data_IF_205290700633
#
_entry.id   IF_205290700633
#
_cell.length_a   1.000
_cell.length_b   1.000
_cell.length_c   1.000
_cell.angle_alpha   90.00
_cell.angle_beta   90.00
_cell.angle_gamma   90.00
#
_symmetry.space_group_name_H-M   'P 1'
#
loop_
_entity.id
_entity.type
_entity.pdbx_description
1 polymer ?
#
# COMPACT_ATOMS: atom_id res chain seq x y z
N UNK A 1 -4.85 -20.03 -20.64
CA UNK A 1 -4.60 -18.51 -21.90
C UNK A 1 -6.21 -18.07 -21.99
N UNK A 2 -6.92 -19.23 -22.20
CA UNK A 2 -8.99 -18.94 -23.16
C UNK A 2 -9.47 -19.22 -21.40
N UNK A 3 -8.92 -19.68 -20.46
CA UNK A 3 -9.58 -20.12 -19.21
C UNK A 3 -9.96 -18.84 -18.25
N UNK A 4 -8.11 -17.86 -18.70
CA UNK A 4 -8.10 -16.90 -17.44
C UNK A 4 -8.77 -15.66 -17.67
N UNK A 5 -9.41 -15.88 -19.05
CA UNK A 5 -9.92 -14.44 -19.99
C UNK A 5 -11.43 -14.64 -19.36
N UNK A 6 -12.34 -15.94 -18.99
CA UNK A 6 -13.45 -16.38 -18.85
C UNK A 6 -13.64 -16.06 -16.84
N UNK A 7 -12.51 -16.49 -16.16
CA UNK A 7 -12.54 -16.73 -15.34
C UNK A 7 -12.57 -14.89 -14.69
N UNK A 8 -11.35 -13.92 -15.55
CA UNK A 8 -11.09 -13.05 -15.16
C UNK A 8 -12.61 -11.94 -15.75
N UNK A 9 -13.21 -12.36 -16.51
CA UNK A 9 -14.41 -11.26 -16.88
C UNK A 9 -15.78 -11.93 -15.80
N UNK A 10 -15.82 -13.23 -15.37
CA UNK A 10 -17.13 -13.39 -14.26
C UNK A 10 -16.33 -13.29 -12.80
N UNK A 11 -14.90 -12.68 -12.74
CA UNK A 11 -15.13 -11.71 -11.33
C UNK A 11 -15.59 -10.74 -11.42
N UNK A 12 -14.87 -9.98 -12.66
CA UNK A 12 -15.15 -8.58 -13.27
C UNK A 12 -16.75 -8.10 -13.18
N UNK A 13 -17.16 -8.99 -13.25
CA UNK A 13 -19.04 -8.95 -13.45
C UNK A 13 -19.40 -8.78 -12.07
N UNK A 14 -19.02 -9.60 -10.68
CA UNK A 14 -19.46 -8.78 -9.60
C UNK A 14 -18.28 -8.20 -9.36
N UNK A 15 -17.29 -8.30 -9.31
CA UNK A 15 -16.06 -7.48 -8.66
C UNK A 15 -16.33 -5.92 -8.43
N UNK A 16 -16.49 -5.36 -10.04
CA UNK A 16 -16.71 -4.20 -10.20
C UNK A 16 -17.78 -3.36 -9.45
N UNK A 17 -19.32 -3.75 -10.07
CA UNK A 17 -20.22 -3.16 -9.27
C UNK A 17 -20.32 -3.31 -7.60
N UNK A 18 -20.03 -4.65 -7.39
CA UNK A 18 -19.65 -4.65 -5.74
C UNK A 18 -18.49 -3.42 -5.19
N UNK A 19 -17.35 -3.18 -5.85
CA UNK A 19 -16.40 -2.73 -5.76
C UNK A 19 -16.78 -0.76 -5.28
N UNK A 20 -17.25 -0.34 -6.43
CA UNK A 20 -18.39 0.91 -6.61
C UNK A 20 -19.30 0.96 -5.61
N UNK A 21 -20.38 0.11 -5.54
CA UNK A 21 -21.68 0.09 -3.78
C UNK A 21 -20.04 0.15 -2.47
N UNK A 22 -19.45 -0.40 -2.22
CA UNK A 22 -18.40 -0.43 -1.09
C UNK A 22 -18.09 0.90 -1.16
N UNK A 23 -17.46 1.33 -2.39
CA UNK A 23 -16.83 2.53 -2.22
C UNK A 23 -17.64 3.56 -2.16
N UNK A 24 -18.69 3.66 -2.47
CA UNK A 24 -19.56 5.04 -2.02
C UNK A 24 -20.54 4.25 -0.30
N UNK A 25 -20.38 3.14 0.31
CA UNK A 25 -20.65 3.63 1.28
C UNK A 25 -19.45 3.74 1.94
N UNK A 26 -18.03 3.87 1.86
CA UNK A 26 -16.92 4.27 2.67
C UNK A 26 -16.94 5.64 2.52
N UNK A 27 -17.36 5.93 1.29
CA UNK A 27 -17.52 8.16 0.99
C UNK A 27 -18.52 8.21 2.10
N UNK A 28 -19.88 7.85 2.41
CA UNK A 28 -20.78 8.18 2.92
C UNK A 28 -20.38 8.16 4.10
N UNK A 29 -19.42 6.72 4.84
CA UNK A 29 -18.91 6.89 6.22
C UNK A 29 -17.95 7.53 6.51
N UNK A 30 -17.60 8.18 5.28
CA UNK A 30 -16.14 9.41 5.87
C UNK A 30 -16.52 10.47 6.41
N UNK A 31 -18.14 10.76 5.64
CA UNK A 31 -18.88 12.18 6.23
C UNK A 31 -19.45 12.59 7.57
N UNK A 32 -20.39 10.55 7.55
CA UNK A 32 -21.54 10.68 8.55
C UNK A 32 -20.38 10.12 10.39
N UNK A 33 -19.59 9.02 9.72
CA UNK A 33 -19.09 8.84 10.93
C UNK A 33 -17.41 8.29 10.43
N UNK A 34 -16.55 9.65 10.72
CA UNK A 34 -15.24 9.19 10.09
C UNK A 34 -14.19 8.01 11.14
N UNK A 35 -14.71 8.25 12.29
CA UNK A 35 -13.72 6.96 12.99
C UNK A 35 -13.85 5.89 12.60
N UNK A 36 -14.98 5.75 12.36
CA UNK A 36 -15.18 4.32 11.44
C UNK A 36 -14.82 3.73 9.90
N UNK A 37 -14.25 4.95 9.39
CA UNK A 37 -14.13 4.39 7.60
C UNK A 37 -12.06 3.65 8.06
N UNK A 38 -11.85 3.44 8.49
CA UNK A 38 -10.59 2.40 8.38
C UNK A 38 -11.08 0.66 9.19
N UNK A 39 -11.75 0.61 10.44
CA UNK A 39 -12.27 -0.40 10.60
C UNK A 39 -12.70 -1.33 9.29
N UNK A 40 -14.02 -0.18 8.59
CA UNK A 40 -14.50 -0.29 7.59
C UNK A 40 -13.87 -0.95 6.50
N UNK A 41 -13.22 0.13 6.09
CA UNK A 41 -12.39 -0.61 4.86
C UNK A 41 -11.49 -1.44 4.61
N UNK A 42 -10.94 -2.32 6.05
CA UNK A 42 -10.44 -3.59 6.39
C UNK A 42 -11.50 -4.64 5.88
N UNK A 43 -12.78 -4.67 6.42
CA UNK A 43 -13.36 -5.36 6.23
C UNK A 43 -13.53 -5.45 4.84
N UNK A 44 -13.91 -3.59 3.84
CA UNK A 44 -14.40 -3.94 2.35
C UNK A 44 -13.05 -4.88 1.70
N UNK A 45 -11.99 -4.29 1.91
CA UNK A 45 -10.71 -4.77 1.12
C UNK A 45 -10.61 -6.30 1.44
N UNK A 46 -11.09 -7.12 2.54
CA UNK A 46 -11.00 -8.52 3.05
C UNK A 46 -12.50 -9.07 2.05
N UNK A 47 -13.49 -8.25 2.05
CA UNK A 47 -14.50 -8.95 1.26
C UNK A 47 -14.26 -8.67 -0.77
N UNK A 48 -13.26 -8.09 -1.25
CA UNK A 48 -13.03 -7.80 -1.96
C UNK A 48 -11.79 -8.51 -2.50
N UNK A 49 -10.88 -8.92 -1.70
CA UNK A 49 -10.33 -10.00 -1.65
C UNK A 49 -10.59 -11.51 -2.21
N UNK A 50 -11.60 -11.92 -1.14
CA UNK A 50 -12.09 -12.77 -1.37
C UNK A 50 -13.02 -13.06 -2.97
N UNK A 51 -13.66 -11.64 -3.43
CA UNK A 51 -14.59 -11.80 -4.68
C UNK A 51 -13.60 -12.10 -5.90
N UNK A 52 -12.53 -11.46 -5.32
CA UNK A 52 -11.17 -11.59 -6.48
C UNK A 52 -10.55 -13.09 -6.67
N UNK A 53 -10.73 -13.63 -5.92
CA UNK A 53 -10.54 -15.14 -5.51
C UNK A 53 -9.15 -15.25 -5.14
N UNK A 54 -8.67 -14.19 -3.97
CA UNK A 54 -7.21 -14.28 -3.48
C UNK A 54 -7.76 -14.97 -2.14
N UNK A 55 -6.76 -15.97 -1.90
CA UNK A 55 -6.32 -16.58 -0.62
C UNK A 55 -5.45 -15.91 0.03
N UNK A 56 -5.64 -14.46 1.00
CA UNK A 56 -4.80 -14.15 1.91
C UNK A 56 -4.77 -14.83 3.30
N UNK A 57 -3.43 -15.01 3.45
CA UNK A 57 -2.25 -15.51 4.37
C UNK A 57 -1.55 -14.41 5.10
N UNK A 58 -1.99 -13.92 6.15
CA UNK A 58 -1.06 -12.97 7.05
C UNK A 58 -0.29 -13.85 7.86
N UNK A 59 1.03 -13.71 7.77
CA UNK A 59 2.08 -13.83 8.94
C UNK A 59 2.88 -12.53 9.25
N UNK A 60 3.14 -12.84 10.93
CA UNK A 60 3.31 -11.68 11.64
C UNK A 60 1.81 -10.88 12.06
N UNK A 61 2.45 -9.98 12.71
CA UNK A 61 1.21 -9.00 13.54
C UNK A 61 1.58 -7.53 13.33
N UNK A 62 0.82 -6.61 12.74
CA UNK A 62 0.70 -5.48 12.83
C UNK A 62 0.78 -4.73 13.86
N UNK A 63 2.10 -3.87 15.07
CA UNK A 63 2.02 -3.34 15.84
C UNK A 63 0.87 -2.75 16.70
N UNK A 64 0.31 -2.98 17.94
CA UNK A 64 -0.73 -2.77 18.72
C UNK A 64 -0.14 -1.00 19.13
N UNK A 65 0.36 -0.24 18.89
CA UNK A 65 0.85 0.60 19.77
C UNK A 65 2.10 1.51 18.34
N UNK A 66 2.39 2.87 18.63
CA UNK A 66 3.11 3.09 17.69
C UNK A 66 2.49 3.74 16.55
N UNK A 67 3.19 4.72 15.75
CA UNK A 67 3.09 5.24 14.13
C UNK A 67 3.96 5.09 13.60
N UNK A 68 4.39 4.61 11.95
CA UNK A 68 4.92 4.39 11.12
C UNK A 68 4.69 4.52 9.92
N UNK A 69 5.62 4.93 9.21
CA UNK A 69 5.74 4.25 7.69
C UNK A 69 5.60 3.55 7.28
N UNK A 70 4.82 2.91 6.59
CA UNK A 70 4.96 1.34 6.48
C UNK A 70 5.39 1.78 4.70
N UNK A 71 6.01 0.06 4.70
CA UNK A 71 6.78 0.98 3.36
C UNK A 71 6.92 -0.94 3.02
N UNK A 72 6.80 -1.15 1.63
CA UNK A 72 6.17 -2.63 0.74
C UNK A 72 6.78 -2.55 -0.43
N UNK A 73 7.15 -4.00 -0.82
CA UNK A 73 7.35 -3.89 -2.23
C UNK A 73 6.11 -4.17 -3.35
N UNK A 74 6.12 -3.34 -4.49
CA UNK A 74 5.30 -3.07 -5.27
C UNK A 74 4.83 -3.85 -6.77
N UNK A 75 3.90 -4.69 -5.96
CA UNK A 75 4.05 -5.98 -7.22
C UNK A 75 2.92 -5.89 -8.08
N UNK A 76 1.94 -5.29 -7.70
CA UNK A 76 0.22 -5.49 -8.34
C UNK A 76 -0.13 -4.57 -8.24
N UNK A 77 -1.63 -4.12 -9.11
CA UNK A 77 -2.56 -3.19 -8.47
C UNK A 77 -3.22 -3.98 -7.42
N UNK A 78 -3.45 -4.98 -6.83
CA UNK A 78 -4.03 -5.45 -5.56
C UNK A 78 -3.42 -4.89 -4.10
N UNK A 79 -2.11 -4.50 -4.26
CA UNK A 79 -1.77 -4.12 -3.39
C UNK A 79 -2.45 -2.85 -2.38
N UNK A 80 -2.78 -2.24 -3.18
CA UNK A 80 -3.94 -0.87 -2.56
C UNK A 80 -4.83 -1.92 -1.34
N UNK A 81 -5.47 -3.17 -1.66
CA UNK A 81 -6.19 -3.78 -1.36
C UNK A 81 -5.14 -4.62 -0.31
N UNK A 82 -4.53 -5.69 0.06
CA UNK A 82 -3.45 -6.11 0.67
C UNK A 82 -3.20 -5.01 1.83
N UNK A 83 -2.11 -4.09 1.65
CA UNK A 83 -1.80 -3.54 2.67
C UNK A 83 -2.77 -3.19 3.75
N UNK A 84 -4.25 -2.46 3.08
CA UNK A 84 -5.53 -2.09 4.29
C UNK A 84 -5.83 -3.20 5.11
N UNK A 85 -5.73 -4.45 4.80
CA UNK A 85 -6.37 -5.66 4.87
C UNK A 85 -5.28 -6.24 6.31
N UNK A 86 -4.41 -5.86 6.30
CA UNK A 86 -3.44 -5.86 7.68
C UNK A 86 -3.42 -4.64 8.95
N UNK A 87 -3.18 -3.38 8.03
CA UNK A 87 -2.65 -2.15 8.93
C UNK A 87 -3.69 -2.20 10.26
N UNK A 88 -3.84 -1.64 11.21
CA UNK A 88 -4.38 -1.38 12.22
C UNK A 88 -4.43 -0.20 12.18
N UNK A 89 -5.63 1.04 12.98
CA UNK A 89 -5.36 2.25 13.10
C UNK A 89 -5.82 3.37 12.01
N UNK A 90 -5.56 4.63 12.01
CA UNK A 90 -5.34 5.77 10.97
C UNK A 90 -4.24 5.50 10.38
N UNK A 91 -4.23 5.58 8.71
CA UNK A 91 -3.36 5.27 7.92
C UNK A 91 -4.07 6.20 6.41
N UNK A 92 -2.78 7.06 5.79
CA UNK A 92 -2.81 7.32 4.33
C UNK A 92 -2.12 7.16 3.50
N UNK A 93 -1.93 7.26 2.46
CA UNK A 93 -0.84 6.49 1.79
C UNK A 93 -0.06 7.94 -0.07
N UNK A 94 0.77 7.36 0.30
CA UNK A 94 1.30 8.84 -0.91
C UNK A 94 1.63 7.50 -2.58
N UNK A 95 0.63 8.16 -3.53
CA UNK A 95 0.02 7.85 -4.65
C UNK A 95 -0.12 8.77 -5.47
N UNK A 96 0.75 8.01 -6.41
CA UNK A 96 0.65 8.78 -8.01
C UNK A 96 -0.50 9.36 -8.64
N UNK A 97 -0.08 10.67 -8.87
CA UNK A 97 -1.59 11.93 -9.29
C UNK A 97 -2.21 11.37 -10.50
N UNK A 98 -1.45 10.36 -11.23
CA UNK A 98 -2.44 10.09 -12.36
C UNK A 98 -3.60 9.37 -12.16
N UNK A 99 -3.90 8.62 -10.65
CA UNK A 99 -4.69 8.08 -9.82
C UNK A 99 -6.23 8.74 -9.46
N UNK A 100 -5.82 10.09 -9.54
CA UNK A 100 -6.86 10.96 -9.23
C UNK A 100 -7.69 12.02 -10.32
N UNK A 101 -7.52 10.85 -11.51
CA UNK A 101 -8.36 11.07 -12.56
C UNK A 101 -9.72 10.52 -13.05
N UNK A 102 -9.89 9.39 -12.17
CA UNK A 102 -10.84 8.61 -12.23
C UNK A 102 -12.17 8.81 -11.40
N UNK A 103 -13.02 9.29 -11.53
CA UNK A 103 -14.10 9.82 -10.51
C UNK A 103 -14.48 9.87 -9.06
N UNK A 104 -15.02 8.47 -9.12
CA UNK A 104 -15.09 7.77 -8.04
C UNK A 104 -13.79 6.97 -7.22
N UNK A 105 -13.04 6.78 -7.72
CA UNK A 105 -11.55 6.30 -7.10
C UNK A 105 -11.01 7.38 -6.69
N UNK A 106 -10.73 8.76 -6.78
CA UNK A 106 -10.07 10.30 -6.73
C UNK A 106 -11.43 10.35 -5.34
N UNK A 107 -12.45 10.05 -5.50
CA UNK A 107 -13.37 10.55 -3.70
C UNK A 107 -12.86 9.58 -2.71
N UNK A 108 -12.78 8.14 -2.95
CA UNK A 108 -12.27 7.41 -2.23
C UNK A 108 -10.54 7.75 -1.98
N UNK A 109 -9.90 8.04 -2.60
CA UNK A 109 -8.28 8.33 -2.10
C UNK A 109 -9.11 9.84 -1.34
N UNK A 110 -9.43 10.72 -1.48
CA UNK A 110 -9.89 12.10 -0.67
C UNK A 110 -10.27 11.55 0.78
N UNK A 111 -10.93 10.63 0.85
CA UNK A 111 -11.41 10.45 2.02
C UNK A 111 -10.80 9.72 2.74
N UNK A 112 -9.82 9.11 2.68
CA UNK A 112 -8.37 8.71 3.30
C UNK A 112 -7.43 9.43 3.30
N UNK A 113 -7.54 10.53 3.02
CA UNK A 113 -6.72 11.94 2.88
C UNK A 113 -5.35 11.12 1.76
N UNK A 114 -5.07 10.67 0.97
CA UNK A 114 -4.33 10.35 0.37
C UNK A 114 -3.18 11.20 -0.16
N UNK A 115 -1.63 11.11 -0.81
CA UNK A 115 -1.08 12.20 -0.58
C UNK A 115 -0.95 12.35 -2.56
N UNK A 116 -0.96 13.26 -3.35
CA UNK A 116 -1.08 12.91 -4.90
C UNK A 116 0.59 13.12 -4.92
N UNK A 117 0.98 12.33 -5.14
CA UNK A 117 2.86 13.07 -6.17
C UNK A 117 3.01 12.80 -7.39
N UNK A 118 3.73 13.70 -8.10
CA UNK A 118 3.54 13.46 -9.15
C UNK A 118 5.34 13.30 -9.35
N UNK A 119 5.52 12.17 -10.18
CA UNK A 119 6.80 11.38 -9.89
C UNK A 119 8.18 11.47 -11.13
N UNK A 120 7.44 12.48 -11.78
CA UNK A 120 8.37 13.08 -13.15
C UNK A 120 8.80 14.41 -12.83
N UNK A 121 7.83 15.18 -11.76
CA UNK A 121 8.23 16.63 -11.22
C UNK A 121 8.88 16.10 -9.70
N UNK A 122 9.96 16.41 -9.95
CA UNK A 122 11.27 16.66 -8.46
C UNK A 122 10.61 17.57 -7.44
N UNK A 123 9.98 19.08 -7.54
CA UNK A 123 9.38 19.71 -6.81
C UNK A 123 8.15 19.42 -6.43
N UNK A 124 7.26 18.75 -7.45
CA UNK A 124 5.96 18.07 -6.50
C UNK A 124 6.06 16.56 -5.48
N UNK A 125 7.33 16.28 -6.37
CA UNK A 125 7.32 14.71 -5.34
C UNK A 125 8.01 14.87 -3.99
N UNK A 126 8.94 16.43 -3.89
CA UNK A 126 9.51 16.88 -2.57
C UNK A 126 7.82 17.40 -1.56
N UNK A 127 7.64 18.31 -2.33
CA UNK A 127 6.12 18.78 -1.76
C UNK A 127 5.09 17.80 -1.95
N UNK A 128 4.87 16.66 -2.00
CA UNK A 128 4.21 15.47 -1.40
C UNK A 128 4.66 14.73 -0.34
N UNK A 129 6.17 14.60 0.10
CA UNK A 129 6.29 13.91 0.58
C UNK A 129 6.45 14.93 2.07
N UNK A 130 6.70 16.21 2.53
CA UNK A 130 6.66 17.15 3.01
C UNK A 130 5.40 17.27 3.51
N UNK A 131 3.79 17.27 2.77
CA UNK A 131 2.63 16.80 3.11
C UNK A 131 2.76 15.53 3.87
N UNK A 132 3.50 14.59 3.73
CA UNK A 132 3.01 13.27 4.53
C UNK A 132 4.08 13.49 5.47
N UNK A 133 4.96 14.42 5.88
CA UNK A 133 6.05 14.49 7.15
C UNK A 133 4.77 15.22 8.44
N UNK A 134 3.73 16.56 7.49
CA UNK A 134 3.25 17.27 8.29
C UNK A 134 1.95 16.03 9.02
N UNK A 135 1.41 15.25 8.10
CA UNK A 135 0.41 14.78 8.52
C UNK A 135 0.59 13.62 9.41
N UNK A 136 2.07 13.19 9.44
CA UNK A 136 2.72 12.39 10.37
C UNK A 136 2.46 12.93 11.77
N UNK A 137 3.35 14.17 11.63
CA UNK A 137 3.73 14.96 12.68
C UNK A 137 1.97 15.36 13.65
N UNK A 138 1.26 15.84 12.67
CA UNK A 138 -0.03 16.34 13.29
C UNK A 138 -1.18 15.71 13.67
N UNK A 139 -1.41 14.42 13.31
CA UNK A 139 -2.50 13.91 12.91
C UNK A 139 -2.11 12.17 13.13
N UNK A 140 -1.29 11.89 13.59
CA UNK A 140 -0.82 10.43 13.97
C UNK A 140 -0.93 9.38 13.07
N UNK A 141 -1.00 9.70 11.94
CA UNK A 141 -1.44 8.44 10.62
C UNK A 141 0.14 7.79 10.38
N UNK A 142 -0.87 6.58 10.30
CA UNK A 142 0.71 5.97 9.45
C UNK A 142 0.42 6.28 8.10
N UNK A 143 1.94 6.27 7.03
CA UNK A 143 1.73 6.52 5.82
C UNK A 143 2.45 5.21 5.14
N UNK A 144 1.60 4.87 4.12
CA UNK A 144 1.93 3.57 3.31
C UNK A 144 2.39 4.67 2.26
N UNK A 145 3.83 4.25 1.92
CA UNK A 145 5.30 3.95 0.50
C UNK A 145 5.25 3.19 0.08
N UNK A 146 4.87 3.30 -1.20
CA UNK A 146 5.89 1.75 -1.95
C UNK A 146 7.30 2.56 -2.59
N UNK A 147 8.46 2.63 -1.85
CA UNK A 147 9.66 3.07 -2.12
C UNK A 147 10.04 2.80 -3.82
N UNK A 148 9.58 1.72 -4.26
CA UNK A 148 10.13 1.64 -6.00
C UNK A 148 9.33 2.46 -6.63
N UNK A 149 8.34 3.29 -6.17
CA UNK A 149 7.60 4.47 -7.03
C UNK A 149 7.27 3.94 -8.28
N UNK A 150 6.78 2.41 -8.55
CA UNK A 150 6.38 1.92 -9.69
C UNK A 150 6.13 0.23 -9.63
N UNK A 151 4.98 -0.24 -10.35
CA UNK A 151 5.04 -1.90 -10.20
C UNK A 151 6.39 -2.04 -10.36
N UNK A 152 6.91 -3.24 -10.20
CA UNK A 152 7.73 -4.48 -10.75
C UNK A 152 7.28 -4.92 -12.14
N UNK A 153 7.88 -5.07 -13.00
CA UNK A 153 7.54 -5.72 -14.57
C UNK A 153 7.77 -6.88 -14.83
N UNK A 154 9.19 -7.18 -13.96
CA UNK A 154 9.65 -8.55 -13.82
C UNK A 154 9.08 -9.39 -12.62
N UNK A 155 8.71 -9.24 -11.79
CA UNK A 155 8.46 -9.74 -10.35
C UNK A 155 9.46 -9.31 -9.45
N UNK A 156 10.53 -8.94 -9.40
CA UNK A 156 11.85 -8.49 -9.15
C UNK A 156 11.71 -6.96 -8.55
N UNK A 157 11.82 -6.82 -7.25
CA UNK A 157 11.89 -5.07 -6.67
C UNK A 157 12.77 -4.25 -7.32
N UNK A 158 12.36 -3.07 -7.41
CA UNK A 158 13.26 -1.88 -8.18
C UNK A 158 13.71 -1.68 -7.20
N UNK A 159 14.86 -0.77 -7.57
CA UNK A 159 16.05 -0.04 -6.58
C UNK A 159 14.77 0.71 -5.61
N UNK A 160 14.96 1.38 -4.76
CA UNK A 160 14.30 2.05 -3.63
C UNK A 160 14.97 3.57 -3.80
N UNK A 161 13.48 4.32 -4.15
CA UNK A 161 13.08 5.51 -4.00
C UNK A 161 14.10 6.26 -2.35
N UNK A 162 14.69 7.38 -2.52
CA UNK A 162 15.14 8.03 -1.05
C UNK A 162 14.19 8.47 -0.33
N UNK A 163 13.03 9.07 -1.06
CA UNK A 163 12.12 9.66 -0.64
C UNK A 163 11.67 10.05 0.80
N UNK A 164 11.22 8.15 0.64
CA UNK A 164 10.23 8.01 2.06
C UNK A 164 11.43 7.69 3.15
N UNK A 165 12.63 7.65 3.47
CA UNK A 165 14.25 7.65 3.91
C UNK A 165 14.21 8.63 4.86
N UNK A 166 14.11 9.77 3.89
CA UNK A 166 14.15 11.31 4.35
C UNK A 166 13.16 11.73 5.01
N UNK A 167 11.68 11.27 4.79
CA UNK A 167 10.34 11.35 5.54
C UNK A 167 10.51 10.55 6.97
N UNK A 168 11.22 9.54 7.00
CA UNK A 168 11.48 8.74 8.45
C UNK A 168 12.33 9.44 8.86
N UNK A 169 13.50 9.95 8.91
CA UNK A 169 14.41 10.59 9.05
C UNK A 169 14.12 12.01 9.65
N UNK A 170 13.28 12.71 9.01
CA UNK A 170 12.64 13.96 9.70
C UNK A 170 11.72 13.74 10.60
N UNK A 171 10.77 13.33 10.70
CA UNK A 171 9.90 12.63 11.11
C UNK A 171 10.21 12.12 12.74
N UNK A 172 11.20 11.61 12.95
CA UNK A 172 11.77 10.50 13.91
C UNK A 172 10.71 9.69 14.05
N UNK A 173 10.11 8.79 12.74
CA UNK A 173 9.11 7.58 12.71
C UNK A 173 9.72 6.27 12.16
N UNK A 174 9.50 5.29 12.50
CA UNK A 174 9.87 4.30 12.29
C UNK A 174 9.53 3.57 11.01
N UNK A 175 10.35 3.13 10.40
CA UNK A 175 9.87 1.98 9.29
C UNK A 175 9.14 0.57 9.55
N UNK A 176 7.85 0.25 9.36
CA UNK A 176 7.62 -1.11 8.82
C UNK A 176 7.69 -1.25 7.99
N UNK A 177 8.24 -2.54 7.74
CA UNK A 177 9.01 -3.08 6.37
C UNK A 177 7.29 -4.65 6.22
N UNK A 178 6.56 -4.46 5.15
CA UNK A 178 5.47 -5.01 5.06
C UNK A 178 5.85 -6.37 3.36
N UNK A 179 6.02 -7.70 3.25
CA UNK A 179 6.52 -8.33 2.26
C UNK A 179 4.91 -8.36 1.57
N UNK A 180 4.88 -8.16 0.79
CA UNK A 180 3.67 -9.47 -0.29
C UNK A 180 4.25 -9.97 -1.08
N UNK A 181 4.01 -11.17 -1.26
CA UNK A 181 4.23 -12.31 -2.16
C UNK A 181 2.99 -12.98 -2.57
N UNK A 182 3.16 -13.52 -4.27
CA UNK A 182 1.88 -13.72 -4.51
C UNK A 182 0.85 -12.83 -5.48
N UNK A 183 1.16 -11.58 -5.29
CA UNK A 183 0.46 -10.52 -5.72
C UNK A 183 1.01 -9.85 -7.29
N UNK A 184 2.43 -10.73 -7.34
CA UNK A 184 2.88 -10.45 -8.81
C UNK A 184 1.96 -11.48 -9.71
N UNK A 185 2.15 -13.15 -9.29
CA UNK A 185 1.41 -14.04 -9.68
C UNK A 185 0.16 -13.70 -10.09
N UNK A 186 -0.50 -13.06 -9.11
CA UNK A 186 -2.04 -12.96 -9.68
C UNK A 186 -2.12 -11.81 -10.35
N UNK A 187 -1.59 -10.91 -10.68
CA UNK A 187 -1.80 -10.11 -11.90
C UNK A 187 -0.45 -8.60 -12.10
N UNK A 188 0.63 -9.72 -13.08
CA UNK A 188 1.34 -8.63 -13.73
C UNK A 188 1.01 -7.87 -14.36
N UNK A 189 2.05 -6.41 -14.42
CA UNK A 189 1.90 -5.44 -14.68
C UNK A 189 1.21 -5.17 -16.54
N UNK A 190 1.54 -6.48 -17.24
CA UNK A 190 1.49 -6.52 -18.80
C UNK A 190 0.55 -7.43 -19.05
N UNK A 191 -0.17 -8.21 -17.56
CA UNK A 191 -1.24 -9.10 -17.90
C UNK A 191 -2.46 -8.68 -17.65
N UNK A 192 -3.34 -8.57 -18.41
CA UNK A 192 -4.71 -7.99 -18.68
C UNK A 192 -6.23 -9.22 -18.27
N UNK A 193 -5.50 -10.44 -17.66
CA UNK A 193 -6.20 -11.19 -16.44
C UNK A 193 -5.43 -11.44 -15.14
N UNK A 194 -6.36 -11.99 -14.29
CA UNK A 194 -6.59 -12.53 -12.84
C UNK A 194 -6.40 -13.68 -13.05
N UNK A 195 -5.26 -14.50 -12.07
CA UNK A 195 -5.05 -15.91 -11.90
C UNK A 195 -5.39 -15.56 -10.34
N UNK A 196 -6.58 -16.03 -10.01
CA UNK A 196 -6.72 -16.64 -8.82
C UNK A 196 -5.70 -17.47 -7.94
N UNK A 197 -5.60 -17.22 -6.64
CA UNK A 197 -3.98 -17.77 -5.99
C UNK A 197 -4.10 -17.01 -4.34
N UNK A 198 -3.13 -17.84 -3.96
CA UNK A 198 -2.74 -17.35 -2.49
C UNK A 198 -1.78 -16.38 -2.56
N UNK A 199 -2.04 -15.31 -1.94
CA UNK A 199 -1.49 -14.30 -1.31
C UNK A 199 -1.14 -13.94 -0.31
N UNK A 200 0.39 -14.01 0.43
CA UNK A 200 1.09 -13.41 1.88
C UNK A 200 1.38 -12.26 2.07
N UNK A 201 0.72 -12.13 2.80
CA UNK A 201 1.42 -10.37 3.46
C UNK A 201 2.27 -10.71 4.65
N UNK A 202 3.33 -9.96 4.71
CA UNK A 202 4.33 -10.58 6.10
C UNK A 202 4.58 -8.98 6.92
N UNK A 203 4.40 -9.29 7.73
CA UNK A 203 4.43 -7.97 8.80
C UNK A 203 5.82 -8.10 9.41
N UNK A 204 6.95 -6.89 8.89
CA UNK A 204 8.14 -7.14 9.46
C UNK A 204 8.12 -6.56 10.53
N UNK A 205 9.75 -6.57 11.36
CA UNK A 205 9.93 -5.90 12.52
C UNK A 205 10.33 -4.59 12.11
N UNK A 206 9.96 -3.21 13.08
CA UNK A 206 9.98 -2.22 12.89
C UNK A 206 11.00 -1.63 13.25
N UNK A 207 11.98 -1.05 11.52
CA UNK A 207 13.40 -0.59 12.01
C UNK A 207 12.91 1.15 12.74
N UNK A 208 13.78 0.70 13.89
CA UNK A 208 13.40 1.72 14.85
C UNK A 208 14.29 3.15 14.66
N UNK A 209 13.75 4.48 15.16
CA UNK A 209 14.29 5.36 15.29
C UNK A 209 15.74 5.28 15.60
N UNK A 210 16.31 4.48 17.03
CA UNK A 210 17.10 5.08 17.81
C UNK A 210 18.55 4.25 17.31
N UNK A 211 18.28 3.27 15.86
CA UNK A 211 18.84 3.17 14.66
C UNK A 211 19.14 3.89 13.31
N UNK A 212 18.82 5.12 13.98
CA UNK A 212 18.82 5.88 12.31
C UNK A 212 20.34 6.22 11.91
N UNK A 213 21.03 6.78 13.34
CA UNK A 213 22.54 7.59 13.36
C UNK A 213 22.97 7.00 12.90
N UNK A 214 23.33 5.76 13.40
CA UNK A 214 24.28 4.84 13.22
C UNK A 214 24.11 3.71 11.72
N UNK A 215 22.69 4.42 11.13
CA UNK A 215 23.00 3.13 9.64
C UNK A 215 22.80 4.29 8.83
N UNK A 216 22.05 6.03 8.62
CA UNK A 216 22.62 6.97 8.01
C UNK A 216 21.55 6.55 6.74
N UNK A 217 21.28 7.28 5.84
CA UNK A 217 20.24 7.16 4.61
C UNK A 217 20.68 6.11 4.23
N UNK A 218 21.81 5.76 3.93
CA UNK A 218 21.90 4.35 2.82
C UNK A 218 22.38 3.00 3.40
N UNK A 219 22.39 3.35 4.74
CA UNK A 219 22.39 2.11 5.46
C UNK A 219 20.95 1.78 6.17
N UNK A 220 20.19 2.63 6.14
CA UNK A 220 18.40 2.67 6.41
C UNK A 220 17.74 1.90 5.41
N UNK A 221 18.10 2.55 4.01
CA UNK A 221 17.64 1.62 2.45
C UNK A 221 18.33 0.33 2.71
N UNK A 222 19.32 0.44 2.75
CA UNK A 222 20.26 -1.29 2.13
C UNK A 222 19.10 -1.87 3.36
N UNK A 223 18.95 -1.90 4.75
CA UNK A 223 18.01 -2.23 5.39
C UNK A 223 16.82 -2.98 5.03
N UNK A 224 16.03 -1.69 4.89
CA UNK A 224 14.36 -1.69 4.19
C UNK A 224 14.69 -2.45 2.92
N UNK A 225 15.56 -2.68 2.22
CA UNK A 225 15.71 -3.34 0.86
C UNK A 225 15.84 -4.91 1.29
N UNK A 226 16.53 -5.35 2.07
CA UNK A 226 16.66 -6.87 2.55
C UNK A 226 15.82 -7.13 3.26
N UNK A 227 14.85 -6.48 4.25
CA UNK A 227 14.16 -7.00 4.95
C UNK A 227 12.56 -6.96 3.75
N UNK A 228 12.17 -6.00 2.96
CA UNK A 228 11.33 -6.52 2.10
C UNK A 228 11.73 -7.48 0.93
N UNK A 229 13.03 -7.58 0.20
CA UNK A 229 12.99 -9.00 -0.45
C UNK A 229 13.11 -10.09 0.21
N UNK A 230 13.17 -10.09 1.96
CA UNK A 230 13.02 -11.61 2.87
C UNK A 230 11.57 -12.01 2.57
N UNK A 231 10.89 -10.56 3.11
CA UNK A 231 9.75 -10.59 3.44
C UNK A 231 9.00 -11.14 2.01
N UNK A 232 8.92 -10.75 1.39
CA UNK A 232 8.58 -10.83 -0.03
C UNK A 232 8.66 -12.28 -1.26
N UNK A 233 9.68 -12.55 -0.13
CA UNK A 233 9.95 -13.92 -0.78
C UNK A 233 10.79 -14.02 -1.66
N UNK A 234 11.82 -12.97 -2.20
CA UNK A 234 12.94 -12.86 -3.15
C UNK A 234 14.20 -13.32 -3.14
N UNK A 235 14.05 -13.11 -1.36
CA UNK A 235 15.67 -13.86 -1.04
C UNK A 235 15.30 -14.66 -0.21
#
# INVERSE_FOLDING_TARGET
MKTDVWVTIAISIIAVPLFIILAIILMIASIIARPLIFPMAKIVVRIMLVVLGIRLKIEGSFPDKGQYIIMSNHCSFIDVLLLPAVIKGKYTAVVALYNFKYPVWKQLLLSFKVIPIDRYNRTHAVNGIQTAEEVIKTKGYHVILLPEGGRTETGKMKPLKKGGFHMAINTNTPILPIGLEGAYEYKPFHRKTFKPGKVIVRVGDPITTDRYESLGLDGLLRETELNLKTLSGEV
#
